data_IF_171711646341
#
_entry.id   IF_171711646341
#
_cell.length_a   1.000
_cell.length_b   1.000
_cell.length_c   1.000
_cell.angle_alpha   90.00
_cell.angle_beta   90.00
_cell.angle_gamma   90.00
#
_symmetry.space_group_name_H-M   'P 1'
#
loop_
_entity.id
_entity.type
_entity.pdbx_description
1 polymer ?
#
# COMPACT_ATOMS: atom_id res chain seq x y z
N UNK A 1 37.34 15.06 48.28
CA UNK A 1 36.29 15.04 46.74
C UNK A 1 35.21 14.16 46.96
N UNK A 2 33.28 14.75 47.18
CA UNK A 2 32.69 13.96 47.36
C UNK A 2 31.78 12.99 46.66
N UNK A 3 31.84 11.92 47.22
CA UNK A 3 31.56 11.06 46.53
C UNK A 3 30.26 10.73 46.34
N UNK A 4 29.26 11.28 46.81
CA UNK A 4 28.11 11.54 46.48
C UNK A 4 27.63 12.05 45.32
N UNK A 5 28.31 13.33 44.64
CA UNK A 5 28.04 13.83 43.46
C UNK A 5 28.24 12.18 42.21
N UNK A 6 29.37 11.44 42.44
CA UNK A 6 29.34 10.02 41.70
C UNK A 6 28.39 8.96 41.73
N UNK A 7 27.82 8.90 43.40
CA UNK A 7 26.49 8.11 43.59
C UNK A 7 25.19 8.57 43.01
N UNK A 8 25.55 10.13 42.56
CA UNK A 8 23.97 10.76 42.06
C UNK A 8 23.89 10.13 41.05
N UNK A 9 25.08 10.45 39.91
CA UNK A 9 25.49 10.52 38.54
C UNK A 9 25.25 9.09 38.12
N UNK A 10 25.54 8.17 38.95
CA UNK A 10 25.79 6.87 38.77
C UNK A 10 24.06 6.01 38.82
N UNK A 11 23.68 6.52 39.59
CA UNK A 11 21.88 6.23 39.79
C UNK A 11 21.16 7.38 38.39
N UNK A 12 21.91 8.89 38.43
CA UNK A 12 20.80 9.45 37.29
C UNK A 12 20.51 8.43 35.41
N UNK A 13 21.74 7.58 35.84
CA UNK A 13 22.10 6.61 34.11
C UNK A 13 20.77 5.93 34.07
N UNK A 14 20.07 5.14 35.06
CA UNK A 14 19.71 3.92 34.98
C UNK A 14 18.25 4.86 34.55
N UNK A 15 17.91 5.74 35.50
CA UNK A 15 16.85 6.57 35.38
C UNK A 15 16.48 7.09 34.26
N UNK A 16 17.32 7.96 33.23
CA UNK A 16 17.00 8.39 32.43
C UNK A 16 16.96 7.58 31.45
N UNK A 17 17.19 6.39 31.36
CA UNK A 17 16.60 5.07 30.33
C UNK A 17 15.32 4.96 30.06
N UNK A 18 15.16 4.87 31.64
CA UNK A 18 13.67 4.78 31.93
C UNK A 18 12.58 5.35 30.83
N UNK A 19 13.00 7.30 31.77
CA UNK A 19 12.56 8.17 31.23
C UNK A 19 12.49 8.43 29.68
N UNK A 20 13.78 8.40 28.95
CA UNK A 20 13.93 8.56 27.59
C UNK A 20 13.06 7.38 26.60
N UNK A 21 13.25 6.28 27.38
CA UNK A 21 12.20 4.75 26.57
C UNK A 21 11.00 5.07 26.84
N UNK A 22 10.47 5.42 28.15
CA UNK A 22 8.63 5.46 28.17
C UNK A 22 8.70 6.48 27.40
N UNK A 23 9.23 7.91 27.26
CA UNK A 23 8.98 8.79 26.56
C UNK A 23 9.16 8.58 24.74
N UNK A 24 10.10 7.91 24.73
CA UNK A 24 9.84 7.39 23.40
C UNK A 24 8.48 6.48 22.72
N UNK A 25 8.12 5.33 23.73
CA UNK A 25 7.07 4.72 23.20
C UNK A 25 6.06 5.62 23.43
N UNK A 26 5.41 7.19 23.76
CA UNK A 26 4.51 7.90 23.53
C UNK A 26 4.32 8.84 22.60
N UNK A 27 6.10 9.23 22.47
CA UNK A 27 5.97 9.67 21.14
C UNK A 27 6.16 8.91 20.01
N UNK A 28 6.46 8.24 20.21
CA UNK A 28 6.63 7.02 18.75
C UNK A 28 5.13 6.60 18.20
N UNK A 29 4.06 6.80 19.13
CA UNK A 29 2.65 6.07 19.31
C UNK A 29 2.86 4.59 19.48
N UNK A 30 3.30 4.13 20.32
CA UNK A 30 3.22 2.67 21.07
C UNK A 30 4.89 1.95 20.81
N UNK A 31 4.86 0.81 21.51
CA UNK A 31 5.80 0.06 21.04
C UNK A 31 6.29 -0.32 20.00
N UNK A 32 6.79 -0.15 18.72
CA UNK A 32 7.07 -0.34 17.34
C UNK A 32 6.87 -2.09 17.59
N UNK A 33 5.98 -2.58 16.98
CA UNK A 33 5.73 -3.89 16.71
C UNK A 33 7.28 -4.31 15.60
N UNK A 34 8.17 -5.05 16.33
CA UNK A 34 8.99 -5.44 15.54
C UNK A 34 8.43 -6.67 13.93
N UNK A 35 7.56 -5.98 12.96
CA UNK A 35 6.75 -6.59 12.22
C UNK A 35 7.84 -7.50 11.33
N UNK A 36 8.19 -8.91 11.21
CA UNK A 36 8.49 -9.45 10.27
C UNK A 36 7.17 -10.00 8.97
N UNK A 37 6.31 -8.40 9.01
CA UNK A 37 5.48 -8.07 7.67
C UNK A 37 5.63 -6.88 7.36
N UNK A 38 5.07 -7.03 5.75
CA UNK A 38 5.60 -6.11 4.89
C UNK A 38 5.44 -5.09 5.74
N UNK A 39 6.40 -3.70 5.56
CA UNK A 39 6.33 -2.61 6.21
C UNK A 39 5.40 -1.72 5.64
N UNK A 40 4.62 -1.26 6.47
CA UNK A 40 3.21 -0.17 5.85
C UNK A 40 4.05 1.09 5.89
N UNK A 41 4.53 1.82 4.79
CA UNK A 41 5.03 2.47 4.15
C UNK A 41 4.29 3.62 4.09
N UNK A 42 4.30 4.46 4.32
CA UNK A 42 3.02 6.14 4.39
C UNK A 42 2.32 5.85 3.20
N UNK A 43 1.00 6.22 3.39
CA UNK A 43 0.31 6.88 2.38
C UNK A 43 0.59 7.32 1.23
N UNK A 44 1.76 7.04 0.73
CA UNK A 44 2.10 7.34 -0.66
C UNK A 44 1.09 6.56 -1.68
N UNK A 45 0.21 7.44 -2.49
CA UNK A 45 0.04 6.72 -3.57
C UNK A 45 0.33 5.91 -4.57
N UNK A 46 1.73 4.77 -4.30
CA UNK A 46 2.51 4.25 -5.13
C UNK A 46 1.15 2.88 -5.29
N UNK A 47 0.56 3.09 -6.81
CA UNK A 47 -0.29 2.17 -7.81
C UNK A 47 0.57 1.37 -7.64
N UNK A 48 0.30 0.25 -7.03
CA UNK A 48 1.49 -0.97 -7.27
C UNK A 48 1.21 -1.25 -8.53
N UNK A 49 1.89 -1.97 -9.24
CA UNK A 49 2.18 -2.72 -10.23
C UNK A 49 2.07 -4.43 -10.15
N UNK A 50 1.50 -4.39 -11.21
CA UNK A 50 0.26 -5.84 -11.18
C UNK A 50 0.63 -6.67 -12.82
N UNK A 51 0.86 -7.98 -12.78
CA UNK A 51 1.17 -8.18 -14.08
C UNK A 51 -0.53 -9.08 -14.23
N UNK A 52 -0.22 -8.69 -16.05
CA UNK A 52 -1.52 -8.99 -16.49
C UNK A 52 -2.17 -10.90 -15.75
N UNK A 53 -1.39 -12.01 -15.48
CA UNK A 53 -1.87 -13.12 -14.82
C UNK A 53 -2.22 -12.77 -13.22
N UNK A 54 -1.78 -11.94 -12.32
CA UNK A 54 -2.25 -11.78 -11.32
C UNK A 54 -3.78 -10.87 -11.46
N UNK A 55 -3.73 -10.15 -12.33
CA UNK A 55 -4.97 -9.61 -12.59
C UNK A 55 -6.66 -9.87 -12.62
N UNK A 56 -6.14 -11.24 -14.23
CA UNK A 56 -7.19 -12.31 -14.02
C UNK A 56 -7.32 -12.82 -12.58
N UNK A 57 -6.48 -13.25 -11.92
CA UNK A 57 -6.66 -14.23 -10.75
C UNK A 57 -7.70 -13.16 -9.62
N UNK A 58 -7.63 -11.96 -9.88
CA UNK A 58 -7.93 -10.84 -9.10
C UNK A 58 -9.93 -10.84 -9.76
N UNK A 59 -9.78 -10.54 -11.10
CA UNK A 59 -10.70 -10.90 -12.14
C UNK A 59 -11.91 -11.64 -11.72
N UNK A 60 -11.01 -13.06 -11.63
CA UNK A 60 -11.98 -14.42 -11.43
C UNK A 60 -12.80 -14.46 -9.85
N UNK A 61 -11.68 -13.69 -8.92
CA UNK A 61 -11.76 -14.05 -7.75
C UNK A 61 -12.91 -13.04 -7.30
N UNK A 62 -13.89 -12.05 -8.09
CA UNK A 62 -14.94 -10.87 -7.91
C UNK A 62 -14.29 -9.84 -6.82
N UNK A 63 -12.94 -9.74 -7.58
CA UNK A 63 -12.24 -8.40 -6.26
C UNK A 63 -12.13 -7.07 -6.79
N UNK A 64 -12.76 -7.45 -8.18
CA UNK A 64 -12.31 -6.09 -8.60
C UNK A 64 -13.84 -5.01 -8.74
N UNK A 65 -13.59 -3.94 -8.63
CA UNK A 65 -14.69 -3.18 -8.57
C UNK A 65 -14.62 -2.25 -9.79
N UNK A 66 -13.79 -1.41 -9.94
CA UNK A 66 -13.20 -0.65 -11.85
C UNK A 66 -12.40 -1.29 -12.66
N UNK A 67 -12.09 -1.14 -13.77
CA UNK A 67 -11.11 -0.84 -14.87
C UNK A 67 -10.89 0.44 -15.61
N UNK A 68 -9.87 1.06 -15.27
CA UNK A 68 -10.17 2.38 -16.30
C UNK A 68 -8.65 2.19 -17.29
N UNK A 69 -8.73 1.94 -18.59
CA UNK A 69 -7.85 1.49 -19.49
C UNK A 69 -7.24 2.79 -20.00
N UNK A 70 -6.07 2.77 -20.21
CA UNK A 70 -5.19 3.98 -20.21
C UNK A 70 -3.87 3.35 -21.77
N UNK A 71 -3.69 4.59 -22.61
CA UNK A 71 -2.50 4.38 -23.27
C UNK A 71 -2.56 3.39 -24.58
N UNK A 72 -4.39 2.75 -25.34
CA UNK A 72 -4.76 2.09 -26.04
C UNK A 72 -4.77 1.08 -25.56
N UNK A 73 -5.04 0.23 -24.57
CA UNK A 73 -4.63 -0.84 -23.84
C UNK A 73 -3.76 -1.47 -23.51
N UNK A 74 -2.56 -0.57 -23.41
CA UNK A 74 -1.14 -1.25 -23.01
C UNK A 74 -1.31 -0.83 -21.47
N UNK A 75 -2.04 -0.08 -20.84
CA UNK A 75 -2.04 0.14 -19.27
C UNK A 75 -3.30 -0.34 -19.03
N UNK A 76 -3.73 -0.60 -17.77
CA UNK A 76 -4.77 -0.42 -17.16
C UNK A 76 -4.91 -0.04 -15.35
N UNK A 77 -5.59 0.59 -14.64
CA UNK A 77 -5.66 1.16 -13.34
C UNK A 77 -6.51 0.45 -13.13
N UNK A 78 -6.78 -0.57 -11.93
CA UNK A 78 -7.74 -1.29 -11.50
C UNK A 78 -8.22 -1.39 -9.91
N UNK A 79 -9.12 -0.96 -9.65
CA UNK A 79 -9.80 -0.65 -7.87
C UNK A 79 -10.51 -2.23 -8.02
N UNK A 80 -9.42 -2.51 -6.53
CA UNK A 80 -8.98 -4.00 -5.87
C UNK A 80 -9.96 -3.46 -4.40
N UNK A 81 -10.71 -4.37 -4.20
CA UNK A 81 -11.27 -4.55 -2.34
C UNK A 81 -10.16 -5.91 -1.87
N UNK A 82 -9.33 -5.28 -1.18
CA UNK A 82 -8.71 -6.25 -0.39
C UNK A 82 -9.31 -6.66 1.43
N UNK A 83 -10.07 -8.23 1.32
CA UNK A 83 -11.09 -8.67 2.36
C UNK A 83 -9.91 -8.66 3.84
N UNK A 84 -8.62 -8.90 3.04
CA UNK A 84 -7.65 -9.27 4.69
C UNK A 84 -7.38 -7.73 5.61
N UNK A 85 -7.51 -6.69 4.66
CA UNK A 85 -7.08 -5.23 5.60
C UNK A 85 -8.13 -4.44 5.07
N UNK A 86 -9.09 -4.58 6.07
CA UNK A 86 -10.48 -4.00 6.84
C UNK A 86 -11.63 -3.30 5.09
N UNK A 87 -11.57 -4.35 4.18
CA UNK A 87 -12.01 -4.01 2.94
C UNK A 87 -11.62 -2.62 2.49
N UNK A 88 -10.60 -2.45 2.24
CA UNK A 88 -9.93 -1.14 1.78
C UNK A 88 -10.02 -1.60 0.04
N UNK A 89 -10.46 -0.52 -0.91
CA UNK A 89 -10.12 -0.18 -1.96
C UNK A 89 -8.88 0.27 -2.61
N UNK A 90 -8.19 -0.53 -3.23
CA UNK A 90 -6.90 -0.39 -3.66
C UNK A 90 -6.67 -0.01 -4.67
N UNK A 91 -6.03 1.04 -5.34
CA UNK A 91 -5.63 1.14 -6.60
C UNK A 91 -4.63 0.72 -7.59
N UNK A 92 -3.98 -0.37 -8.24
CA UNK A 92 -3.55 -1.01 -8.58
C UNK A 92 -3.09 -0.47 -10.24
N UNK A 93 -1.85 -0.87 -10.84
CA UNK A 93 -1.23 -0.59 -12.24
C UNK A 93 -1.25 -1.64 -12.83
N UNK A 94 -1.77 -2.34 -13.84
CA UNK A 94 -1.68 -3.39 -14.58
C UNK A 94 -0.96 -2.93 -16.09
N UNK A 95 0.02 -3.72 -16.17
CA UNK A 95 0.52 -3.88 -17.72
C UNK A 95 -0.08 -5.02 -18.71
N UNK A 96 -0.70 -4.53 -20.08
CA UNK A 96 -1.76 -5.34 -20.71
C UNK A 96 -0.72 -5.47 -21.68
N UNK A 97 -1.09 -7.03 -22.23
CA UNK A 97 -0.41 -7.36 -23.55
C UNK A 97 -1.17 -6.33 -24.61
N UNK A 98 -2.44 -6.04 -24.26
CA UNK A 98 -3.27 -5.85 -25.16
C UNK A 98 -4.71 -5.68 -24.61
N UNK A 99 -6.06 -4.57 -25.17
CA UNK A 99 -6.99 -4.85 -24.79
C UNK A 99 -7.69 -6.12 -26.34
N UNK A 100 -7.69 -7.06 -25.43
CA UNK A 100 -8.45 -8.66 -25.58
C UNK A 100 -9.96 -8.32 -25.73
N UNK A 101 -10.64 -8.56 -26.82
CA UNK A 101 -11.86 -8.47 -27.07
C UNK A 101 -12.87 -9.89 -25.45
N UNK A 102 -11.57 -10.67 -25.62
CA UNK A 102 -12.05 -11.77 -24.36
C UNK A 102 -12.16 -11.02 -22.75
N UNK A 103 -10.89 -10.10 -22.93
CA UNK A 103 -11.29 -9.63 -21.37
C UNK A 103 -11.94 -8.69 -21.41
N UNK A 104 -13.06 -7.68 -21.89
CA UNK A 104 -14.14 -6.97 -22.36
C UNK A 104 -15.30 -7.85 -21.64
N UNK A 105 -15.17 -8.69 -22.35
CA UNK A 105 -16.36 -9.62 -22.23
C UNK A 105 -16.38 -10.35 -20.90
N UNK A 106 -15.54 -10.65 -20.38
CA UNK A 106 -14.81 -11.22 -18.54
C UNK A 106 -15.05 -9.99 -17.79
N UNK A 107 -14.82 -8.73 -18.38
CA UNK A 107 -15.10 -7.41 -17.04
C UNK A 107 -16.98 -7.12 -17.57
N UNK A 108 -17.51 -7.15 -18.27
CA UNK A 108 -18.94 -6.95 -18.58
C UNK A 108 -19.65 -7.57 -17.92
N UNK A 109 -19.22 -9.70 -18.03
CA UNK A 109 -19.84 -10.64 -17.25
C UNK A 109 -19.91 -10.33 -15.65
N UNK A 110 -18.89 -9.67 -15.25
CA UNK A 110 -18.97 -9.56 -13.98
C UNK A 110 -19.35 -8.16 -13.63
N UNK A 111 -19.65 -7.44 -14.58
CA UNK A 111 -20.51 -6.05 -13.67
C UNK A 111 -19.76 -5.17 -13.20
N UNK A 112 -18.35 -5.02 -13.91
CA UNK A 112 -17.39 -4.03 -13.02
C UNK A 112 -17.67 -3.20 -14.31
N UNK A 113 -17.45 -1.99 -13.54
CA UNK A 113 -17.03 -0.62 -14.16
C UNK A 113 -15.99 -0.78 -14.91
N UNK A 114 -16.34 -0.02 -16.29
CA UNK A 114 -15.13 -0.06 -17.24
C UNK A 114 -15.24 1.09 -18.32
N UNK A 115 -13.75 1.92 -18.02
CA UNK A 115 -13.63 3.11 -18.79
C UNK A 115 -12.29 3.03 -19.66
N UNK A 116 -12.55 3.55 -20.72
CA UNK A 116 -11.27 3.91 -21.62
C UNK A 116 -10.66 5.04 -22.13
N UNK A 117 -9.36 5.46 -21.52
CA UNK A 117 -8.84 7.11 -21.13
C UNK A 117 -8.09 6.88 -22.68
N UNK A 118 -7.88 7.87 -23.94
CA UNK A 118 -7.58 7.94 -24.90
C UNK A 118 -6.17 8.61 -24.35
N UNK A 119 -5.32 8.19 -24.99
CA UNK A 119 -3.58 8.66 -24.70
C UNK A 119 -3.54 10.33 -24.71
N UNK A 120 -3.05 10.36 -23.19
CA UNK A 120 -3.33 12.32 -23.67
C UNK A 120 -1.63 12.52 -24.18
N UNK A 121 -2.00 12.93 -24.99
CA UNK A 121 -0.91 13.76 -25.88
C UNK A 121 -0.54 15.21 -25.33
N UNK A 122 0.37 14.86 -24.51
CA UNK A 122 0.95 16.38 -23.98
C UNK A 122 1.70 16.90 -24.80
N UNK A 123 0.61 18.23 -25.61
CA UNK A 123 1.28 18.97 -26.50
C UNK A 123 3.18 19.82 -26.53
N UNK A 124 3.85 19.51 -27.17
CA UNK A 124 5.20 20.01 -27.07
C UNK A 124 5.66 21.25 -26.53
#
# INVERSE_FOLDING_TARGET
MNNRWRLIALWALPIALVVFFGLQVVRSGGPQQVANGPTVAPRNSAVARVAYGRFLDYLEAGRITSVDVYDGGRTAVIEAVDPYIDNRVQRLRVDLPGLAPELISQIEEQGISFDVHPPRTTPP
#
